data_IF_527207754624
#
_entry.id   IF_527207754624
#
_cell.length_a   1.000
_cell.length_b   1.000
_cell.length_c   1.000
_cell.angle_alpha   90.00
_cell.angle_beta   90.00
_cell.angle_gamma   90.00
#
_symmetry.space_group_name_H-M   'P 1'
#
loop_
_entity.id
_entity.type
_entity.pdbx_description
1 polymer ?
#
# COMPACT_ATOMS: atom_id res chain seq x y z
N UNK A 1 -18.83 -10.06 -5.27
CA UNK A 1 -17.84 -9.81 -4.03
C UNK A 1 -18.44 -10.04 -2.43
N UNK A 2 -18.11 -10.85 -1.95
CA UNK A 2 -18.71 -10.66 -0.47
C UNK A 2 -17.35 -9.91 0.13
N UNK A 3 -18.22 -8.98 0.32
CA UNK A 3 -16.99 -7.64 1.50
C UNK A 3 -17.13 -8.40 3.07
N UNK A 4 -16.10 -8.46 3.81
CA UNK A 4 -16.06 -9.31 4.87
C UNK A 4 -16.92 -7.96 5.37
N UNK A 5 -18.27 -8.61 6.55
CA UNK A 5 -19.12 -8.09 7.18
C UNK A 5 -18.50 -7.57 8.55
N UNK A 6 -17.03 -6.61 8.48
CA UNK A 6 -16.99 -5.80 9.28
C UNK A 6 -17.16 -4.62 9.81
N UNK A 7 -17.65 -4.00 11.27
CA UNK A 7 -18.25 -3.01 11.61
C UNK A 7 -16.85 -2.02 11.52
N UNK A 8 -17.41 -0.63 11.66
CA UNK A 8 -16.06 0.29 11.91
C UNK A 8 -15.43 0.68 13.34
N UNK A 9 -16.01 0.11 14.42
CA UNK A 9 -16.09 -0.04 15.11
C UNK A 9 -14.61 -1.26 15.59
N UNK A 10 -15.04 -2.37 14.97
CA UNK A 10 -14.01 -3.58 14.73
C UNK A 10 -12.84 -3.13 13.94
N UNK A 11 -12.95 -2.08 12.46
CA UNK A 11 -11.29 -1.70 12.20
C UNK A 11 -10.94 -0.98 12.62
N UNK A 12 -11.25 0.05 13.83
CA UNK A 12 -10.76 0.99 14.47
C UNK A 12 -10.11 0.45 15.34
N UNK A 13 -10.92 -0.65 16.22
CA UNK A 13 -9.28 -1.95 16.99
C UNK A 13 -8.34 -2.56 16.31
N UNK A 14 -8.92 -2.89 15.42
CA UNK A 14 -8.20 -3.41 14.10
C UNK A 14 -6.44 -2.60 13.94
N UNK A 15 -7.06 -1.42 13.63
CA UNK A 15 -6.15 -0.15 13.41
C UNK A 15 -5.59 -0.32 14.57
N UNK A 16 -6.03 0.18 15.76
CA UNK A 16 -5.06 -0.28 16.94
C UNK A 16 -3.90 -1.06 17.09
N UNK A 17 -4.27 -1.89 17.23
CA UNK A 17 -3.19 -3.42 17.28
C UNK A 17 -2.80 -3.35 15.91
N UNK A 18 -2.72 -3.36 14.84
CA UNK A 18 -1.45 -2.67 13.62
C UNK A 18 -0.75 -2.04 13.99
N UNK A 19 -1.00 -0.46 14.64
CA UNK A 19 -0.13 0.29 15.12
C UNK A 19 0.68 0.01 16.27
N UNK A 20 0.30 -0.66 17.10
CA UNK A 20 0.95 -1.49 18.43
C UNK A 20 2.16 -2.42 17.50
N UNK A 21 2.23 -3.46 16.42
CA UNK A 21 2.30 -4.49 15.48
C UNK A 21 3.95 -3.11 15.08
N UNK A 22 3.37 -2.31 14.83
CA UNK A 22 4.43 -1.30 14.09
C UNK A 22 5.08 -0.70 14.55
N UNK A 23 5.10 -0.08 15.83
CA UNK A 23 5.67 0.22 16.89
C UNK A 23 6.87 -0.66 17.27
N UNK A 24 6.11 -1.69 17.99
CA UNK A 24 7.06 -2.80 18.56
C UNK A 24 7.99 -3.05 17.31
N UNK A 25 7.73 -4.16 15.86
CA UNK A 25 8.41 -4.13 15.17
C UNK A 25 9.66 -2.77 15.03
N UNK A 26 9.47 -1.87 14.62
CA UNK A 26 10.52 -0.83 14.43
C UNK A 26 11.37 -0.97 15.33
N UNK A 27 10.93 -0.24 17.25
CA UNK A 27 11.62 -0.46 18.03
C UNK A 27 12.70 -1.84 18.39
N UNK A 28 12.01 -2.79 18.04
CA UNK A 28 13.06 -3.80 18.22
C UNK A 28 14.35 -3.80 17.21
N UNK A 29 13.63 -3.31 16.08
CA UNK A 29 14.65 -3.28 14.55
C UNK A 29 15.66 -2.18 15.02
N UNK A 30 15.70 -1.22 15.46
CA UNK A 30 15.99 0.18 15.80
C UNK A 30 16.31 0.79 14.44
N UNK A 31 15.38 0.66 13.69
CA UNK A 31 15.15 1.14 11.74
C UNK A 31 14.18 0.70 11.63
N UNK A 32 13.79 1.78 10.98
CA UNK A 32 12.52 1.85 10.21
C UNK A 32 11.83 3.02 10.05
N UNK A 33 10.62 3.34 9.66
CA UNK A 33 9.66 4.60 9.24
C UNK A 33 8.28 4.38 9.65
N UNK A 34 8.18 4.95 11.61
CA UNK A 34 7.04 4.69 12.04
C UNK A 34 6.17 5.82 11.71
N UNK A 35 6.23 6.80 11.09
CA UNK A 35 5.32 8.33 10.69
C UNK A 35 4.39 7.65 9.67
N UNK A 36 4.89 7.28 8.38
CA UNK A 36 4.11 6.57 7.36
C UNK A 36 3.35 5.66 7.82
N UNK A 37 4.05 4.77 8.48
CA UNK A 37 3.71 3.21 8.53
C UNK A 37 2.08 3.54 9.77
N UNK A 38 2.19 4.64 10.69
CA UNK A 38 1.15 4.78 11.57
C UNK A 38 -0.08 5.87 10.72
N UNK A 39 0.54 6.85 9.71
CA UNK A 39 -0.36 7.41 8.94
C UNK A 39 -1.23 6.55 8.24
N UNK A 40 -0.60 5.26 7.29
CA UNK A 40 -1.32 4.10 6.54
C UNK A 40 -2.31 3.72 7.07
N UNK A 41 -2.10 3.52 8.39
CA UNK A 41 -2.64 2.11 9.86
C UNK A 41 -4.35 2.32 9.13
N UNK A 42 -4.80 3.04 9.02
CA UNK A 42 -6.63 3.03 8.70
C UNK A 42 -6.75 2.94 7.91
N UNK A 43 -6.46 3.21 6.46
CA UNK A 43 -7.05 2.82 5.07
C UNK A 43 -5.98 1.09 4.78
N UNK A 44 -5.08 1.16 5.04
CA UNK A 44 -4.25 -0.52 5.01
C UNK A 44 -5.15 -1.28 6.11
N UNK A 45 -6.17 -0.99 6.82
CA UNK A 45 -6.76 -2.00 8.04
C UNK A 45 -8.08 -2.20 7.18
N UNK A 46 -8.78 -0.79 6.85
CA UNK A 46 -9.62 -0.71 5.84
C UNK A 46 -9.65 -2.00 4.59
N UNK A 47 -8.55 -1.83 3.84
CA UNK A 47 -8.44 -2.76 2.58
C UNK A 47 -8.02 -4.27 3.21
N UNK A 48 -7.15 -4.21 4.00
CA UNK A 48 -6.79 -5.89 4.09
C UNK A 48 -8.02 -6.57 4.99
N UNK A 49 -8.73 -5.59 6.29
CA UNK A 49 -9.94 -6.79 6.71
C UNK A 49 -11.08 -6.61 6.17
N UNK A 50 -11.52 -5.50 5.15
CA UNK A 50 -12.63 -5.58 4.83
C UNK A 50 -13.21 -5.33 3.45
N UNK A 51 -12.00 -4.70 2.59
CA UNK A 51 -12.39 -4.43 1.19
C UNK A 51 -11.42 -5.29 0.37
N UNK A 52 -10.66 -5.95 0.26
CA UNK A 52 -9.65 -6.92 -0.18
C UNK A 52 -10.01 -8.25 -0.56
N UNK A 53 -10.64 -9.00 -1.28
CA UNK A 53 -10.71 -10.05 -1.57
C UNK A 53 -9.03 -11.19 -1.41
N UNK A 54 -8.75 -11.58 -0.75
CA UNK A 54 -7.39 -12.50 -0.22
C UNK A 54 -7.89 -13.73 0.10
N UNK A 55 -7.17 -14.25 -0.05
CA UNK A 55 -6.94 -15.65 0.63
C UNK A 55 -5.59 -15.66 1.15
N UNK A 56 -5.24 -15.62 2.56
CA UNK A 56 -3.67 -16.25 3.37
C UNK A 56 -3.50 -17.82 2.96
N UNK A 57 -4.08 -18.36 2.89
CA UNK A 57 -3.62 -19.90 2.63
C UNK A 57 -3.55 -20.35 1.27
N UNK A 58 -3.82 -19.38 0.55
CA UNK A 58 -3.49 -19.63 -1.37
C UNK A 58 -2.79 -17.85 -1.91
N UNK A 59 -1.90 -17.69 -1.14
CA UNK A 59 -1.53 -16.42 -1.08
C UNK A 59 -1.07 -15.83 -2.88
N UNK A 60 -0.88 -16.84 -3.78
CA UNK A 60 -0.80 -16.87 -4.95
C UNK A 60 -1.87 -16.90 -5.94
N UNK A 61 -3.19 -16.87 -5.35
CA UNK A 61 -4.51 -17.10 -6.07
C UNK A 61 -4.36 -15.83 -6.66
N UNK A 62 -5.11 -16.19 -8.28
CA UNK A 62 -4.81 -15.63 -9.76
C UNK A 62 -5.82 -14.25 -9.07
N UNK A 63 -7.08 -14.73 -8.95
CA UNK A 63 -8.30 -13.70 -9.06
C UNK A 63 -8.38 -12.93 -8.02
N UNK A 64 -7.43 -13.07 -6.57
CA UNK A 64 -7.27 -11.87 -5.48
C UNK A 64 -6.68 -10.87 -5.91
N UNK A 65 -7.23 -9.54 -5.27
CA UNK A 65 -7.09 -8.47 -5.50
C UNK A 65 -5.97 -7.81 -5.22
N UNK A 66 -5.55 -7.38 -5.54
CA UNK A 66 -3.09 -6.57 -5.41
C UNK A 66 -3.55 -5.19 -4.67
N UNK A 67 -2.18 -5.08 -4.23
CA UNK A 67 -2.22 -4.48 -3.02
C UNK A 67 -0.72 -3.65 -3.46
N UNK A 68 -0.34 -2.54 -3.82
CA UNK A 68 0.66 -1.70 -4.04
C UNK A 68 1.11 -1.01 -3.26
N UNK A 69 1.94 -1.25 -2.14
CA UNK A 69 2.42 0.09 -1.46
C UNK A 69 3.38 0.87 -2.13
N UNK A 70 3.62 1.65 -2.73
CA UNK A 70 4.46 2.28 -3.57
C UNK A 70 5.42 2.83 -2.60
N UNK A 71 4.60 3.51 -1.47
CA UNK A 71 5.63 4.01 -0.62
C UNK A 71 5.85 3.14 0.54
N UNK A 72 7.16 1.76 -0.48
CA UNK A 72 7.58 0.90 -0.17
C UNK A 72 8.04 1.10 1.54
N UNK A 73 8.64 2.30 1.88
CA UNK A 73 9.55 2.71 3.28
C UNK A 73 8.49 2.22 4.66
N UNK A 74 7.06 2.19 3.93
CA UNK A 74 5.93 1.97 5.24
C UNK A 74 5.28 0.66 5.29
N UNK A 75 6.26 -0.16 4.56
CA UNK A 75 5.82 -1.50 4.72
C UNK A 75 5.71 -2.27 6.10
N UNK A 76 6.26 -1.63 7.02
CA UNK A 76 6.19 -2.10 8.36
C UNK A 76 4.72 -2.69 9.04
N UNK A 77 3.38 -1.29 8.36
CA UNK A 77 2.12 -1.81 8.54
C UNK A 77 1.39 -2.59 7.83
N UNK A 78 2.09 -2.92 6.03
CA UNK A 78 1.52 -3.58 5.45
C UNK A 78 2.12 -5.20 6.35
N UNK A 79 3.05 -5.44 6.47
CA UNK A 79 3.45 -6.72 7.65
C UNK A 79 2.56 -6.70 8.76
N UNK A 80 2.54 -5.91 9.10
CA UNK A 80 1.35 -6.11 10.60
C UNK A 80 -0.32 -6.78 10.19
N UNK A 81 -0.34 -5.93 8.94
CA UNK A 81 -1.70 -6.61 8.16
C UNK A 81 -1.24 -7.65 8.09
N UNK A 82 -0.88 -8.33 6.83
CA UNK A 82 -0.40 -9.70 6.71
C UNK A 82 -0.25 -10.64 7.43
N UNK A 83 0.41 -10.24 8.75
CA UNK A 83 0.78 -11.72 9.50
C UNK A 83 -0.43 -11.50 10.41
N UNK A 84 -1.12 -10.44 10.45
CA UNK A 84 -2.77 -10.75 11.46
C UNK A 84 -3.77 -11.65 10.90
N UNK A 85 -3.90 -11.05 9.20
CA UNK A 85 -4.23 -12.29 8.17
C UNK A 85 -4.10 -13.73 8.36
N UNK A 86 -2.24 -14.47 8.64
CA UNK A 86 -2.17 -15.44 8.69
C UNK A 86 -1.47 -15.47 7.76
N UNK A 87 -1.10 -14.80 6.79
CA UNK A 87 0.25 -14.93 5.43
C UNK A 87 1.52 -15.55 6.23
N UNK A 88 1.76 -15.62 6.92
CA UNK A 88 2.67 -15.93 7.93
C UNK A 88 2.55 -15.72 9.22
N UNK A 89 3.34 -16.52 9.65
CA UNK A 89 3.08 -16.19 11.59
C UNK A 89 3.86 -15.09 11.63
N UNK A 90 3.15 -14.34 13.09
CA UNK A 90 3.37 -13.43 13.95
C UNK A 90 4.66 -12.94 14.62
N UNK A 91 5.53 -14.52 15.31
CA UNK A 91 6.71 -14.09 15.14
C UNK A 91 7.71 -13.93 14.62
N UNK A 92 7.18 -13.33 13.02
CA UNK A 92 8.24 -13.38 12.50
C UNK A 92 8.34 -11.55 12.39
N UNK A 93 7.61 -10.65 13.01
CA UNK A 93 7.37 -9.34 12.97
C UNK A 93 8.43 -9.40 14.14
N UNK A 94 8.86 -9.86 14.72
CA UNK A 94 10.14 -9.55 15.45
C UNK A 94 11.86 -9.55 14.58
N UNK A 95 11.77 -10.09 13.67
CA UNK A 95 12.78 -10.00 12.83
C UNK A 95 12.98 -8.52 11.77
N UNK A 96 12.07 -8.06 11.65
CA UNK A 96 11.83 -6.64 10.58
C UNK A 96 13.63 -6.23 10.63
N UNK A 97 14.10 -6.23 9.20
CA UNK A 97 15.51 -5.97 8.74
C UNK A 97 16.37 -6.73 9.34
N UNK A 98 16.42 -7.67 9.89
CA UNK A 98 17.35 -8.69 10.16
C UNK A 98 17.83 -9.76 9.28
N UNK A 99 19.26 -9.84 8.91
CA UNK A 99 19.74 -10.58 7.82
C UNK A 99 18.99 -12.00 8.11
N UNK A 100 18.50 -12.45 6.68
CA UNK A 100 17.89 -13.81 6.67
C UNK A 100 16.59 -13.61 6.81
N UNK A 101 16.17 -12.49 7.75
CA UNK A 101 14.63 -12.52 7.17
C UNK A 101 13.49 -12.01 6.19
N UNK A 102 12.20 -12.62 6.10
CA UNK A 102 11.29 -12.28 5.15
C UNK A 102 11.19 -11.09 5.18
N UNK A 103 11.45 -10.08 6.27
CA UNK A 103 10.89 -8.61 6.12
C UNK A 103 11.82 -7.93 5.63
N UNK A 104 12.53 -7.61 4.79
CA UNK A 104 12.71 -6.52 4.35
C UNK A 104 12.59 -5.18 4.69
N UNK A 105 13.54 -3.94 4.83
CA UNK A 105 13.07 -2.46 4.88
C UNK A 105 12.23 -2.30 3.67
N UNK A 106 11.89 -2.97 2.57
CA UNK A 106 10.66 -2.40 1.39
C UNK A 106 10.40 -3.73 1.85
N UNK A 107 8.80 -3.87 0.83
CA UNK A 107 8.10 -5.19 0.32
C UNK A 107 9.38 -5.75 -0.89
N UNK A 108 9.85 -6.96 -0.50
CA UNK A 108 10.01 -8.10 -1.40
C UNK A 108 9.13 -9.21 -1.96
N UNK A 109 8.36 -8.94 -2.91
CA UNK A 109 7.51 -10.19 -3.85
C UNK A 109 7.89 -11.29 -3.40
N UNK A 110 9.52 -11.71 -3.50
CA UNK A 110 10.31 -12.91 -3.77
C UNK A 110 10.28 -13.67 -2.31
N UNK A 111 10.20 -13.00 -1.21
CA UNK A 111 10.65 -13.40 0.20
C UNK A 111 8.99 -13.13 0.94
N UNK A 112 8.48 -11.96 0.93
CA UNK A 112 7.61 -12.37 1.50
C UNK A 112 6.28 -12.67 1.50
N UNK A 113 5.12 -13.37 1.55
CA UNK A 113 3.80 -13.82 1.17
C UNK A 113 3.04 -13.02 1.45
N UNK A 114 2.24 -12.33 0.42
CA UNK A 114 1.21 -12.02 0.66
C UNK A 114 1.72 -10.34 -0.31
N UNK A 115 2.75 -9.68 -0.57
CA UNK A 115 3.58 -8.97 -1.16
C UNK A 115 3.20 -9.32 -2.81
N UNK A 116 2.58 -8.15 -3.14
CA UNK A 116 2.09 -8.60 -4.90
C UNK A 116 3.42 -8.30 -5.99
N UNK A 117 4.48 -7.08 -5.61
CA UNK A 117 5.34 -6.40 -6.15
C UNK A 117 6.51 -5.78 -4.88
N UNK A 118 7.69 -6.06 -5.40
CA UNK A 118 8.73 -5.21 -4.53
C UNK A 118 8.66 -3.42 -4.97
N UNK A 119 8.85 -2.78 -3.87
CA UNK A 119 8.99 -1.04 -4.07
C UNK A 119 9.81 -0.61 -3.07
N UNK A 120 9.88 0.38 -3.15
CA UNK A 120 10.95 1.05 -2.75
C UNK A 120 11.47 2.61 -3.65
N UNK A 121 11.26 2.48 -4.65
CA UNK A 121 11.71 3.55 -5.64
C UNK A 121 10.60 4.14 -5.76
N UNK A 122 10.33 4.96 -5.13
CA UNK A 122 9.04 6.34 -5.50
C UNK A 122 8.96 6.23 -6.80
N UNK A 123 7.95 6.46 -6.99
CA UNK A 123 7.03 7.01 -8.23
C UNK A 123 6.38 5.63 -9.20
N UNK A 124 7.45 4.52 -8.92
CA UNK A 124 7.02 3.39 -9.96
C UNK A 124 5.97 2.16 -9.26
N UNK A 125 5.99 2.05 -8.36
CA UNK A 125 4.85 1.52 -7.74
C UNK A 125 3.58 1.72 -8.31
N UNK A 126 2.79 2.57 -8.94
CA UNK A 126 2.11 3.22 -8.98
C UNK A 126 2.23 2.91 -11.15
N UNK A 127 3.26 3.05 -11.09
CA UNK A 127 3.29 2.34 -12.88
C UNK A 127 3.11 1.07 -12.88
N UNK A 128 3.69 0.03 -11.47
CA UNK A 128 3.15 -1.05 -11.39
C UNK A 128 1.82 -1.95 -11.32
N UNK A 129 1.11 -0.85 -10.75
CA UNK A 129 -0.24 -0.90 -10.49
C UNK A 129 -0.83 -0.57 -11.68
N UNK A 130 -0.57 0.12 -12.46
CA UNK A 130 -1.56 0.32 -13.77
C UNK A 130 -1.31 -0.76 -14.58
N UNK A 131 0.27 -1.72 -14.66
CA UNK A 131 0.19 -2.86 -15.50
C UNK A 131 -0.56 -4.10 -15.11
N UNK A 132 -0.34 -4.14 -13.60
CA UNK A 132 -1.49 -5.20 -13.32
C UNK A 132 -3.13 -4.63 -13.95
N UNK A 133 -3.89 -3.67 -13.56
CA UNK A 133 -4.91 -2.89 -14.08
C UNK A 133 -4.98 -3.85 -15.50
N UNK A 134 -4.02 -3.16 -16.49
CA UNK A 134 -4.32 -3.40 -17.87
C UNK A 134 -3.89 -5.22 -17.57
N UNK A 135 -3.30 -5.75 -17.27
CA UNK A 135 -3.59 -7.21 -17.41
C UNK A 135 -4.59 -7.42 -16.81
N UNK A 136 -5.41 -7.21 -15.83
CA UNK A 136 -6.29 -7.90 -15.54
C UNK A 136 -7.94 -7.95 -16.37
N UNK A 137 -7.64 -6.26 -16.74
CA UNK A 137 -8.71 -6.06 -18.03
C UNK A 137 -8.64 -6.70 -19.67
N UNK A 138 -7.36 -7.52 -20.03
CA UNK A 138 -6.77 -8.14 -21.14
C UNK A 138 -6.63 -9.76 -20.85
N UNK A 139 -6.82 -9.92 -19.48
CA UNK A 139 -7.14 -10.84 -19.06
C UNK A 139 -8.71 -11.70 -18.53
N UNK A 140 -9.55 -10.77 -19.07
CA UNK A 140 -10.76 -10.63 -18.47
C UNK A 140 -10.93 -10.97 -17.01
N UNK A 141 -10.19 -10.76 -16.47
CA UNK A 141 -10.61 -10.88 -14.81
C UNK A 141 -10.79 -9.55 -13.91
N UNK A 142 -11.47 -9.93 -12.72
CA UNK A 142 -12.40 -9.21 -12.52
C UNK A 142 -11.86 -8.86 -10.93
N UNK A 143 -10.68 -8.49 -10.75
CA UNK A 143 -10.13 -8.28 -9.49
C UNK A 143 -9.35 -6.76 -9.86
N UNK A 144 -9.32 -6.30 -8.69
CA UNK A 144 -9.06 -4.30 -8.50
C UNK A 144 -7.82 -4.51 -7.85
N UNK A 145 -7.05 -3.16 -8.36
CA UNK A 145 -5.48 -3.21 -7.96
C UNK A 145 -5.80 -1.91 -7.09
N UNK A 146 -5.09 -1.88 -5.75
CA UNK A 146 -5.45 -0.74 -4.88
C UNK A 146 -3.99 -0.03 -4.36
N UNK A 147 -3.34 0.74 -4.44
CA UNK A 147 -2.20 1.67 -4.68
C UNK A 147 -2.07 2.76 -3.72
N UNK A 148 -1.00 2.59 -2.87
CA UNK A 148 -0.66 3.72 -2.19
C UNK A 148 0.51 4.44 -2.45
N UNK A 149 0.44 5.63 -2.67
CA UNK A 149 1.02 6.79 -2.61
C UNK A 149 1.23 7.56 -1.49
N UNK A 150 2.45 7.96 -0.76
CA UNK A 150 3.01 9.32 -0.50
C UNK A 150 2.63 10.65 -1.19
N UNK A 151 1.82 11.53 -0.50
CA UNK A 151 2.27 13.14 -1.38
C UNK A 151 3.48 13.58 -1.78
N UNK A 152 4.56 13.67 -0.74
CA UNK A 152 6.02 13.89 -1.33
C UNK A 152 6.15 12.49 -2.66
N UNK A 153 5.96 11.34 -2.66
CA UNK A 153 5.65 10.53 -3.61
C UNK A 153 5.54 11.06 -5.00
N UNK A 154 4.53 11.58 -4.52
CA UNK A 154 4.04 12.26 -5.54
C UNK A 154 4.61 13.98 -6.27
N UNK A 155 5.77 13.95 -6.00
CA UNK A 155 6.54 14.73 -6.85
C UNK A 155 7.30 14.05 -7.95
N UNK A 156 7.62 12.72 -8.05
CA UNK A 156 7.82 11.89 -8.91
C UNK A 156 7.00 12.42 -10.77
N UNK A 157 7.88 12.55 -11.58
CA UNK A 157 7.15 12.17 -12.80
C UNK A 157 6.16 11.40 -13.03
N UNK A 158 6.69 10.05 -12.90
CA UNK A 158 6.36 8.78 -13.51
C UNK A 158 5.07 8.86 -12.52
N UNK A 159 4.59 9.24 -11.36
CA UNK A 159 3.16 9.14 -10.79
C UNK A 159 2.38 9.74 -11.82
N UNK A 160 2.37 10.75 -12.47
CA UNK A 160 2.07 11.47 -13.82
C UNK A 160 1.84 10.88 -14.66
N UNK A 161 2.92 10.41 -15.25
CA UNK A 161 2.91 9.25 -16.58
C UNK A 161 2.14 8.04 -16.58
N UNK A 162 2.24 7.71 -15.60
CA UNK A 162 1.22 6.05 -15.29
C UNK A 162 -0.65 6.76 -14.86
N UNK A 163 -0.58 7.95 -14.33
CA UNK A 163 -1.63 8.35 -14.04
C UNK A 163 -2.34 8.60 -15.52
N UNK A 164 -1.65 9.13 -16.34
CA UNK A 164 -2.20 9.72 -17.78
C UNK A 164 -2.30 8.10 -18.92
N UNK A 165 -1.62 7.11 -18.55
CA UNK A 165 -1.63 5.86 -18.56
C UNK A 165 -3.17 5.24 -18.47
N UNK A 166 -3.15 4.97 -17.13
CA UNK A 166 -4.51 4.61 -16.68
C UNK A 166 -6.01 5.03 -17.10
N UNK A 167 -6.05 6.72 -17.37
CA UNK A 167 -6.68 7.00 -17.59
C UNK A 167 -6.66 6.71 -19.21
N UNK A 168 -5.64 6.45 -19.91
CA UNK A 168 -5.83 6.06 -21.64
C UNK A 168 -6.61 4.53 -21.41
N UNK A 169 -6.38 3.54 -20.67
CA UNK A 169 -6.62 2.69 -20.44
C UNK A 169 -8.10 2.29 -19.89
N UNK A 170 -8.88 3.63 -19.09
CA UNK A 170 -10.13 3.73 -18.82
C UNK A 170 -10.01 2.21 -17.14
N UNK A 171 -8.81 2.73 -16.79
CA UNK A 171 -8.40 1.53 -15.52
C UNK A 171 -9.57 1.47 -14.21
N UNK A 172 -10.64 1.41 -14.76
CA UNK A 172 -12.14 1.55 -13.63
C UNK A 172 -11.73 0.13 -12.26
N UNK A 173 -11.13 -0.67 -12.34
CA UNK A 173 -10.27 -1.50 -11.10
C UNK A 173 -9.02 -1.02 -10.46
N UNK A 174 -8.78 -0.24 -11.14
CA UNK A 174 -7.79 0.52 -10.10
C UNK A 174 -7.77 1.79 -9.58
N UNK A 175 -7.21 1.76 -8.13
CA UNK A 175 -8.00 2.50 -6.83
C UNK A 175 -6.42 3.00 -6.15
N UNK A 176 -6.35 4.70 -6.17
CA UNK A 176 -5.23 5.17 -5.89
C UNK A 176 -5.36 5.59 -4.48
N UNK A 177 -4.73 5.39 -3.84
CA UNK A 177 -4.57 5.96 -2.18
C UNK A 177 -3.56 6.94 -2.27
N UNK A 178 -3.97 8.29 -1.84
CA UNK A 178 -2.75 9.29 -1.32
C UNK A 178 -2.46 9.54 -0.08
N UNK A 179 -1.77 9.27 0.55
CA UNK A 179 -1.41 9.62 2.17
C UNK A 179 -1.32 11.10 2.27
N UNK A 180 -1.56 11.64 2.13
CA UNK A 180 -1.57 13.44 2.49
C UNK A 180 -1.20 13.95 3.82
N UNK A 181 -0.09 13.61 4.11
CA UNK A 181 0.11 13.98 5.60
C UNK A 181 1.08 14.88 5.69
N UNK A 182 0.94 15.31 4.58
CA UNK A 182 2.03 16.96 4.54
C UNK A 182 3.41 16.67 5.16
N UNK A 183 4.01 15.59 5.23
CA UNK A 183 4.88 15.36 5.79
C UNK A 183 6.11 14.70 4.87
N UNK A 184 7.56 14.75 4.36
CA UNK A 184 8.48 14.19 3.84
C UNK A 184 9.59 14.30 4.91
N UNK A 185 10.68 13.57 4.42
CA UNK A 185 11.90 13.16 4.94
C UNK A 185 12.44 14.55 5.79
N UNK A 186 12.31 15.61 5.34
CA UNK A 186 13.31 16.79 5.57
C UNK A 186 12.50 18.06 6.29
N UNK A 187 11.10 17.79 6.20
CA UNK A 187 10.36 18.67 6.43
C UNK A 187 8.78 18.71 5.83
N UNK A 188 7.87 19.83 6.05
CA UNK A 188 6.53 19.61 5.29
C UNK A 188 7.06 19.55 3.86
N UNK A 189 5.97 19.21 3.43
CA UNK A 189 5.98 18.96 1.67
C UNK A 189 5.55 20.38 1.23
N UNK A 190 5.33 21.50 1.72
CA UNK A 190 5.06 22.92 1.29
C UNK A 190 6.23 23.86 1.27
N UNK A 191 7.22 23.07 2.51
CA UNK A 191 8.55 23.55 2.37
C UNK A 191 9.78 23.00 1.91
N UNK A 192 9.59 21.54 1.26
CA UNK A 192 10.83 21.39 0.78
C UNK A 192 10.07 21.07 -1.25
N UNK A 193 8.97 21.09 -1.05
CA UNK A 193 8.14 21.10 -2.90
C UNK A 193 6.98 21.16 -2.52
N UNK A 194 5.92 22.05 -2.88
CA UNK A 194 4.59 21.81 -2.81
C UNK A 194 4.24 21.33 -3.77
N UNK A 195 2.71 20.48 -3.55
CA UNK A 195 2.41 19.85 -4.19
C UNK A 195 1.16 20.44 -4.79
N UNK A 196 0.90 21.62 -4.48
CA UNK A 196 -0.29 22.33 -4.86
C UNK A 196 -1.46 21.37 -4.69
N UNK A 197 -2.79 21.40 -5.13
CA UNK A 197 -4.42 20.82 -4.92
C UNK A 197 -3.92 19.18 -5.24
N UNK A 198 -3.33 17.99 -4.61
CA UNK A 198 -3.22 16.55 -5.50
C UNK A 198 -4.30 16.13 -6.35
N UNK A 199 -5.90 16.37 -5.36
CA UNK A 199 -6.97 15.58 -5.88
C UNK A 199 -7.08 16.54 -6.62
N UNK A 200 -7.37 17.83 -7.19
CA UNK A 200 -7.10 18.82 -8.20
C UNK A 200 -5.82 18.03 -9.63
N UNK A 201 -4.86 18.07 -9.16
CA UNK A 201 -4.20 17.22 -10.31
C UNK A 201 -4.54 15.72 -10.80
N UNK A 202 -4.81 14.66 -9.98
CA UNK A 202 -5.13 13.44 -10.44
C UNK A 202 -6.53 13.20 -11.11
N UNK A 203 -7.24 14.60 -11.03
CA UNK A 203 -8.81 14.71 -11.64
C UNK A 203 -8.59 15.51 -13.09
N UNK A 204 -7.39 16.15 -13.14
CA UNK A 204 -7.13 16.93 -14.21
C UNK A 204 -6.44 15.49 -15.57
N UNK A 205 -6.03 14.41 -14.90
CA UNK A 205 -5.67 13.06 -15.55
C UNK A 205 -6.29 12.21 -15.14
N UNK A 206 -8.05 12.27 -15.02
CA UNK A 206 -8.89 11.91 -15.45
C UNK A 206 -9.61 10.81 -14.42
N UNK A 207 -8.90 11.19 -13.39
CA UNK A 207 -9.70 10.30 -11.89
C UNK A 207 -10.89 10.94 -11.37
N UNK A 208 -12.01 10.22 -11.16
CA UNK A 208 -13.01 10.77 -10.21
C UNK A 208 -11.74 10.42 -8.70
N UNK A 209 -12.25 12.04 -8.09
CA UNK A 209 -11.32 12.01 -6.65
C UNK A 209 -12.18 12.64 -5.50
N UNK A 210 -11.77 11.47 -4.50
CA UNK A 210 -12.86 12.29 -3.34
C UNK A 210 -12.16 12.42 -2.18
#
# INVERSE_FOLDING_TARGET
RNMKNVSVEELERQSIELRKKVITMIHKAKSGHPGGSLSAADFVTALYFREMNLDPKNPKWEDRDRFVLSKGHVCPVQYAALATLGFFDESVLGTLRQEGSILQGHPDMKKCPGIDISTGSLGQGLACGVGMGIAAKKDNRDYRVFVVVGDGECQEGEIWEAAQTAHKYELDNLVVFVDNNNLQLDGTTDEVMPNINLGDKFKAFGFDTY
#
